data_IF_206910469486
#
_entry.id   IF_206910469486
#
_cell.length_a   1.000
_cell.length_b   1.000
_cell.length_c   1.000
_cell.angle_alpha   90.00
_cell.angle_beta   90.00
_cell.angle_gamma   90.00
#
_symmetry.space_group_name_H-M   'P 1'
#
loop_
_entity.id
_entity.type
_entity.pdbx_description
1 polymer ?
#
# COMPACT_ATOMS: atom_id res chain seq x y z
N UNK A 1 2.43 23.61 5.66
CA UNK A 1 2.66 24.14 4.64
C UNK A 1 1.75 23.47 3.27
N UNK A 2 1.20 24.11 2.68
CA UNK A 2 0.44 23.52 1.38
C UNK A 2 0.95 22.50 0.77
N UNK A 3 0.04 21.45 0.20
CA UNK A 3 0.39 20.21 -0.59
C UNK A 3 1.03 20.80 -1.71
N UNK A 4 2.16 19.90 -1.96
CA UNK A 4 2.53 20.01 -3.14
C UNK A 4 2.25 18.59 -4.32
N UNK A 5 0.94 18.91 -4.73
CA UNK A 5 0.90 17.85 -6.23
C UNK A 5 1.96 17.87 -6.73
N UNK A 6 2.54 16.90 -7.08
CA UNK A 6 3.35 16.20 -8.43
C UNK A 6 2.39 15.63 -9.42
N UNK A 7 2.60 16.10 -10.68
CA UNK A 7 2.39 15.49 -12.18
C UNK A 7 3.06 14.24 -12.15
N UNK A 8 2.74 12.97 -12.98
CA UNK A 8 3.31 12.06 -13.30
C UNK A 8 4.25 12.41 -13.68
N UNK A 9 4.44 13.69 -14.80
CA UNK A 9 5.95 14.06 -15.29
C UNK A 9 7.32 14.50 -14.00
N UNK A 10 6.79 14.49 -12.70
CA UNK A 10 8.02 14.82 -12.08
C UNK A 10 8.67 13.84 -12.13
N UNK A 11 7.91 12.24 -12.19
CA UNK A 11 8.63 11.17 -11.38
C UNK A 11 8.76 9.94 -12.87
N UNK A 12 7.97 10.20 -13.47
CA UNK A 12 8.18 9.19 -14.99
C UNK A 12 8.98 10.65 -16.01
N UNK A 13 10.03 9.82 -16.58
CA UNK A 13 10.56 10.11 -17.83
C UNK A 13 10.52 9.89 -19.06
N UNK A 14 10.16 9.90 -20.15
CA UNK A 14 10.09 9.27 -21.15
C UNK A 14 11.59 9.56 -21.95
N UNK A 15 11.96 8.19 -22.16
CA UNK A 15 13.55 7.99 -23.22
C UNK A 15 12.83 7.98 -24.81
N UNK A 16 12.14 6.96 -25.45
CA UNK A 16 11.82 7.23 -26.51
C UNK A 16 10.16 6.38 -26.24
N UNK A 17 9.41 6.34 -27.44
CA UNK A 17 8.16 5.72 -27.49
C UNK A 17 7.84 3.87 -27.05
N UNK A 18 9.01 3.46 -26.39
CA UNK A 18 9.14 1.94 -25.84
C UNK A 18 9.91 2.36 -24.48
N UNK A 19 9.89 3.05 -24.05
CA UNK A 19 11.31 3.27 -23.01
C UNK A 19 10.67 4.51 -22.04
N UNK A 20 10.79 3.89 -20.68
CA UNK A 20 10.59 5.26 -19.60
C UNK A 20 11.59 4.85 -18.34
N UNK A 21 11.53 6.16 -17.50
CA UNK A 21 12.73 6.31 -16.49
C UNK A 21 11.49 6.63 -15.53
N UNK A 22 11.45 5.70 -14.56
CA UNK A 22 10.66 5.83 -12.89
C UNK A 22 11.61 6.28 -12.32
N UNK A 23 11.46 7.59 -11.29
CA UNK A 23 11.84 7.69 -9.78
C UNK A 23 13.73 8.16 -10.42
N UNK A 24 13.93 7.81 -11.87
CA UNK A 24 15.63 8.29 -12.37
C UNK A 24 16.20 6.59 -12.24
N UNK A 25 15.71 5.78 -11.29
CA UNK A 25 16.32 4.70 -11.17
C UNK A 25 15.95 3.82 -11.92
N UNK A 26 14.48 3.31 -12.12
CA UNK A 26 14.10 2.03 -12.81
C UNK A 26 13.26 2.19 -14.39
N UNK A 27 14.03 2.05 -14.80
CA UNK A 27 13.64 1.73 -16.20
C UNK A 27 12.95 0.62 -17.03
N UNK A 28 11.68 1.22 -17.51
CA UNK A 28 10.53 -0.28 -17.55
C UNK A 28 11.05 0.32 -19.24
N UNK A 29 10.86 -1.03 -19.82
CA UNK A 29 11.09 -1.19 -21.61
C UNK A 29 10.13 -1.85 -22.11
N UNK A 30 9.53 -1.69 -23.31
CA UNK A 30 7.71 -1.99 -23.85
C UNK A 30 8.78 -2.88 -25.08
N UNK A 31 8.17 -3.99 -25.09
CA UNK A 31 8.80 -5.10 -26.44
C UNK A 31 7.78 -5.54 -27.01
N UNK A 32 8.13 -6.00 -28.51
CA UNK A 32 6.97 -6.43 -29.75
C UNK A 32 6.92 -7.80 -29.61
N UNK A 33 7.81 -8.25 -28.29
CA UNK A 33 7.91 -10.09 -28.76
C UNK A 33 8.18 -10.05 -26.94
N UNK A 34 8.12 -11.46 -26.95
CA UNK A 34 8.39 -11.81 -25.27
C UNK A 34 9.71 -11.94 -24.99
N UNK A 35 10.23 -10.97 -23.78
CA UNK A 35 11.40 -11.37 -23.38
C UNK A 35 11.97 -12.60 -22.23
N UNK A 36 13.32 -12.66 -22.57
CA UNK A 36 13.81 -13.74 -21.76
C UNK A 36 13.81 -13.30 -20.17
N UNK A 37 13.89 -11.83 -19.78
CA UNK A 37 13.53 -11.09 -18.46
C UNK A 37 12.25 -11.45 -17.79
N UNK A 38 12.16 -11.19 -16.33
CA UNK A 38 10.72 -11.30 -15.69
C UNK A 38 9.83 -10.35 -16.84
N UNK A 39 8.77 -10.31 -16.75
CA UNK A 39 7.81 -9.68 -17.82
C UNK A 39 6.37 -9.59 -17.30
N UNK A 40 5.88 -8.46 -17.77
CA UNK A 40 4.53 -8.68 -17.93
C UNK A 40 3.76 -8.16 -19.24
N UNK A 41 2.27 -8.16 -19.43
CA UNK A 41 1.88 -8.04 -20.57
C UNK A 41 0.96 -6.44 -20.70
N UNK A 42 0.72 -6.60 -21.99
CA UNK A 42 -0.50 -5.05 -21.96
C UNK A 42 -1.77 -6.15 -22.62
N UNK A 43 -2.72 -5.31 -23.04
CA UNK A 43 -3.97 -6.10 -23.37
C UNK A 43 -3.53 -5.84 -25.53
N UNK A 44 -2.73 -5.22 -25.46
CA UNK A 44 -2.12 -4.57 -27.12
C UNK A 44 -1.18 -6.16 -27.95
N UNK A 45 -0.68 -6.64 -26.60
CA UNK A 45 0.54 -8.53 -27.09
C UNK A 45 1.92 -7.73 -27.02
N UNK A 46 1.86 -6.50 -26.58
CA UNK A 46 2.90 -5.88 -25.80
C UNK A 46 3.58 -6.62 -24.67
N UNK A 47 4.89 -6.61 -24.11
CA UNK A 47 5.40 -6.92 -22.70
C UNK A 47 6.00 -5.74 -22.63
N UNK A 48 6.10 -5.82 -21.32
CA UNK A 48 6.83 -4.71 -20.20
C UNK A 48 8.20 -5.54 -19.40
N UNK A 49 9.37 -4.94 -19.29
CA UNK A 49 10.44 -5.20 -18.57
C UNK A 49 10.47 -4.30 -17.22
N UNK A 50 11.64 -4.23 -16.21
CA UNK A 50 11.79 -3.49 -15.29
C UNK A 50 13.38 -3.66 -15.60
N UNK A 51 14.52 -2.80 -15.34
CA UNK A 51 15.62 -2.72 -15.28
C UNK A 51 15.99 -1.91 -14.45
N UNK A 52 17.51 -2.00 -13.65
CA UNK A 52 18.25 -0.40 -13.30
C UNK A 52 18.56 0.73 -14.66
N UNK A 53 18.06 1.91 -14.75
CA UNK A 53 18.40 2.76 -14.98
C UNK A 53 20.13 2.63 -15.56
N UNK A 54 20.32 3.11 -16.79
CA UNK A 54 22.00 2.27 -16.87
C UNK A 54 23.16 3.97 -17.08
N UNK A 55 23.94 3.59 -16.45
CA UNK A 55 24.86 5.13 -16.24
C UNK A 55 25.82 4.70 -17.56
N UNK A 56 25.57 6.07 -18.18
CA UNK A 56 25.31 7.29 -18.40
C UNK A 56 23.85 7.34 -18.63
N UNK A 57 22.73 7.97 -17.50
CA UNK A 57 20.96 8.07 -18.07
C UNK A 57 21.31 8.28 -19.48
N UNK A 58 20.32 7.97 -19.95
CA UNK A 58 19.65 8.15 -21.37
C UNK A 58 19.61 9.23 -21.37
N UNK A 59 19.41 10.29 -22.45
CA UNK A 59 18.61 11.49 -22.80
C UNK A 59 17.13 10.79 -22.34
N UNK A 60 16.50 12.01 -21.65
CA UNK A 60 15.07 12.43 -21.36
C UNK A 60 14.02 13.72 -22.01
N UNK A 61 13.00 13.00 -21.86
CA UNK A 61 11.89 14.18 -22.51
C UNK A 61 10.45 14.15 -21.71
N UNK A 62 9.77 15.08 -22.04
CA UNK A 62 8.49 14.96 -20.81
C UNK A 62 7.63 13.82 -21.51
N UNK A 63 6.62 13.38 -20.90
CA UNK A 63 6.10 12.15 -21.03
C UNK A 63 4.60 12.60 -22.35
N UNK A 64 4.44 11.91 -23.80
CA UNK A 64 3.75 11.76 -24.72
C UNK A 64 2.38 11.53 -24.23
N UNK A 65 1.57 12.04 -24.79
CA UNK A 65 -0.07 11.56 -24.61
C UNK A 65 -0.01 9.67 -24.89
N UNK A 66 0.53 9.51 -25.80
CA UNK A 66 0.95 8.08 -25.62
C UNK A 66 1.02 7.07 -24.85
N UNK A 67 1.47 7.91 -23.73
CA UNK A 67 2.53 7.03 -22.75
C UNK A 67 1.61 6.34 -22.09
N UNK A 68 1.76 4.90 -22.01
CA UNK A 68 1.25 3.26 -21.32
C UNK A 68 0.95 3.81 -19.75
N UNK A 69 1.73 4.96 -19.33
CA UNK A 69 2.17 4.58 -17.58
C UNK A 69 0.78 5.40 -17.13
N UNK A 70 0.22 5.03 -15.96
CA UNK A 70 -0.72 5.97 -15.37
C UNK A 70 -0.44 5.87 -13.95
N UNK A 71 -0.67 7.49 -13.50
CA UNK A 71 -0.75 7.46 -11.96
C UNK A 71 -1.91 6.96 -11.31
N UNK A 72 -2.00 5.81 -10.68
CA UNK A 72 -3.50 5.22 -9.69
C UNK A 72 -3.32 6.09 -8.64
N UNK A 73 -3.01 6.59 -7.74
CA UNK A 73 -3.34 7.07 -6.21
C UNK A 73 -2.97 8.97 -6.94
N UNK A 74 -2.94 9.74 -8.32
CA UNK A 74 -3.59 10.31 -8.32
C UNK A 74 -2.63 11.54 -7.86
N UNK A 75 -1.82 10.92 -7.48
CA UNK A 75 -1.05 12.30 -6.72
C UNK A 75 0.44 11.04 -5.96
N UNK A 76 1.27 10.52 -6.67
CA UNK A 76 2.15 9.47 -6.41
C UNK A 76 3.22 10.09 -5.62
N UNK A 77 3.83 10.39 -4.73
CA UNK A 77 5.00 11.05 -3.97
C UNK A 77 4.47 11.45 -2.74
N UNK A 78 3.07 11.75 -2.73
CA UNK A 78 3.02 12.45 -1.18
C UNK A 78 3.27 11.84 0.03
N UNK A 79 3.56 10.32 0.02
CA UNK A 79 4.01 9.67 1.04
C UNK A 79 5.18 8.78 0.83
N UNK A 80 6.16 9.83 -0.31
CA UNK A 80 7.26 8.91 -0.75
C UNK A 80 6.78 7.51 -1.15
N UNK A 81 5.77 7.15 -1.43
CA UNK A 81 4.83 5.55 -2.49
C UNK A 81 4.32 6.61 -3.55
N UNK A 82 4.90 5.55 -4.37
CA UNK A 82 4.00 5.83 -5.84
C UNK A 82 3.15 4.20 -6.29
N UNK A 83 2.46 4.84 -7.00
CA UNK A 83 1.65 3.13 -7.68
C UNK A 83 1.18 3.56 -8.97
N UNK A 84 1.80 2.55 -10.32
CA UNK A 84 1.93 2.89 -11.61
C UNK A 84 1.26 2.00 -11.74
N UNK A 85 0.01 2.23 -13.03
CA UNK A 85 -0.22 1.08 -13.98
C UNK A 85 -0.03 1.48 -14.92
N UNK A 86 0.56 -0.24 -15.48
CA UNK A 86 1.76 -0.39 -16.79
C UNK A 86 1.09 -1.35 -17.19
N UNK A 87 0.41 -1.32 -18.51
CA UNK A 87 -0.51 -2.73 -18.91
C UNK A 87 -1.18 -3.24 -17.85
N UNK A 88 -1.02 -4.96 -17.68
CA UNK A 88 -1.76 -5.77 -16.61
C UNK A 88 -1.34 -5.73 -15.60
N UNK A 89 -0.32 -4.47 -15.11
CA UNK A 89 0.62 -4.47 -13.96
C UNK A 89 0.32 -3.14 -12.93
N UNK A 90 0.42 -3.33 -11.68
CA UNK A 90 0.53 -2.40 -10.91
C UNK A 90 2.56 -2.26 -10.52
N UNK A 91 3.13 -1.37 -11.07
CA UNK A 91 4.14 -1.04 -9.74
C UNK A 91 4.33 -0.06 -8.87
N UNK A 92 4.46 -1.05 -7.91
CA UNK A 92 4.29 -0.25 -6.94
C UNK A 92 6.10 0.10 -6.29
N UNK A 93 6.43 1.55 -5.59
CA UNK A 93 7.80 1.83 -5.21
C UNK A 93 7.41 2.39 -3.91
N UNK A 94 8.08 2.02 -3.19
CA UNK A 94 8.55 2.64 -1.77
C UNK A 94 9.35 2.86 -1.33
N UNK A 95 9.70 3.59 -0.23
CA UNK A 95 11.50 4.03 0.34
C UNK A 95 11.89 2.10 0.61
N UNK A 96 13.68 2.11 0.64
CA UNK A 96 13.78 1.03 0.52
C UNK A 96 13.68 0.14 2.23
N UNK A 97 13.01 0.63 2.64
CA UNK A 97 12.70 0.52 3.98
C UNK A 97 11.79 -0.40 4.36
N UNK A 98 11.73 -1.76 5.56
CA UNK A 98 11.12 -2.60 6.24
C UNK A 98 11.66 -3.76 5.47
N UNK A 99 10.82 -4.93 5.10
CA UNK A 99 10.23 -5.87 4.52
C UNK A 99 9.92 -5.52 3.53
N UNK A 100 10.60 -6.28 2.24
CA UNK A 100 10.36 -5.98 0.77
C UNK A 100 8.99 -6.86 0.71
N UNK A 101 8.57 -6.24 -0.28
CA UNK A 101 6.85 -6.43 -0.16
C UNK A 101 6.92 -8.20 -0.95
N UNK A 102 7.77 -8.33 -2.11
CA UNK A 102 7.67 -9.39 -1.96
C UNK A 102 8.28 -10.82 -1.67
N UNK A 103 8.65 -10.23 -0.23
CA UNK A 103 9.40 -11.66 0.91
C UNK A 103 7.36 -11.54 1.41
N UNK A 104 7.16 -10.40 1.49
CA UNK A 104 5.74 -10.64 2.14
C UNK A 104 4.44 -11.25 1.37
N UNK A 105 3.99 -11.26 -0.06
CA UNK A 105 3.23 -11.72 -0.75
C UNK A 105 3.42 -13.14 -0.98
N UNK A 106 4.91 -13.37 -1.08
CA UNK A 106 5.17 -14.96 -0.97
C UNK A 106 4.94 -15.91 0.18
N UNK A 107 5.29 -15.24 1.47
CA UNK A 107 4.58 -15.63 2.88
C UNK A 107 3.14 -16.05 3.12
N UNK A 108 2.29 -15.11 2.32
CA UNK A 108 1.30 -14.44 2.43
C UNK A 108 0.52 -15.82 1.52
N UNK A 109 1.06 -15.65 0.54
CA UNK A 109 0.42 -17.10 -0.37
C UNK A 109 0.89 -18.26 0.39
N UNK A 110 1.37 -18.73 0.95
CA UNK A 110 2.25 -20.02 1.77
C UNK A 110 0.98 -19.59 2.69
N UNK A 111 0.27 -18.98 2.91
CA UNK A 111 -0.58 -19.39 4.36
C UNK A 111 -2.10 -19.73 3.58
N UNK A 112 -2.44 -19.61 2.51
CA UNK A 112 -3.41 -20.45 1.73
C UNK A 112 -4.69 -19.71 2.36
N UNK A 113 -4.50 -18.56 2.81
CA UNK A 113 -6.01 -17.53 3.40
C UNK A 113 -6.88 -17.10 1.85
N UNK A 114 -8.50 -16.78 2.48
CA UNK A 114 -9.58 -16.64 1.72
C UNK A 114 -9.70 -15.46 0.60
N UNK A 115 -8.48 -14.85 0.77
CA UNK A 115 -8.41 -13.28 0.20
C UNK A 115 -7.38 -13.89 -1.28
N UNK A 116 -7.59 -13.42 -2.13
CA UNK A 116 -6.31 -12.97 -3.31
C UNK A 116 -5.48 -12.04 -3.20
N UNK A 117 -4.29 -12.67 -3.58
CA UNK A 117 -2.83 -11.77 -3.31
C UNK A 117 -2.30 -11.05 -5.22
N UNK A 118 -1.09 -10.18 -5.43
CA UNK A 118 -1.26 -10.31 -6.53
C UNK A 118 -0.11 -11.33 -6.69
N UNK A 119 0.20 -11.72 -7.79
CA UNK A 119 1.42 -12.27 -8.18
C UNK A 119 2.27 -11.33 -8.80
N UNK A 120 3.52 -11.53 -8.20
CA UNK A 120 4.57 -10.79 -8.63
C UNK A 120 5.37 -11.43 -9.51
N UNK A 121 5.69 -9.85 -10.34
CA UNK A 121 6.67 -10.51 -11.93
C UNK A 121 7.72 -10.24 -11.57
N UNK A 122 8.32 -8.96 -11.09
CA UNK A 122 9.22 -8.48 -11.14
C UNK A 122 9.58 -7.22 -9.80
N UNK A 123 11.08 -7.62 -9.33
CA UNK A 123 10.84 -6.61 -8.15
C UNK A 123 12.62 -6.20 -8.33
N UNK A 124 12.90 -4.56 -7.93
CA UNK A 124 14.70 -4.40 -7.73
C UNK A 124 14.83 -3.43 -6.56
N UNK A 125 16.08 -2.93 -5.93
CA UNK A 125 16.20 -2.05 -4.96
C UNK A 125 17.29 -0.80 -6.52
N UNK A 126 16.36 -0.11 -6.12
CA UNK A 126 16.93 1.30 -7.48
C UNK A 126 17.65 2.37 -6.26
N UNK A 127 18.76 2.76 -6.11
CA UNK A 127 18.89 3.98 -5.28
C UNK A 127 17.75 3.78 -3.54
N UNK A 128 17.62 4.29 -3.47
CA UNK A 128 16.83 4.76 -1.91
C UNK A 128 15.19 3.94 -2.11
N UNK A 129 14.98 3.71 -3.19
CA UNK A 129 13.33 3.39 -3.27
C UNK A 129 13.79 1.59 -3.86
N UNK A 130 12.47 0.69 -3.18
CA UNK A 130 12.38 -0.22 -3.18
C UNK A 130 11.53 -0.11 -4.50
N UNK A 131 11.36 -0.92 -5.80
CA UNK A 131 10.49 -1.80 -6.52
C UNK A 131 9.50 -2.55 -6.82
N UNK A 132 8.50 -2.78 -7.26
CA UNK A 132 8.06 -4.24 -7.33
C UNK A 132 6.76 -3.95 -8.39
N UNK A 133 6.68 -4.91 -9.67
CA UNK A 133 5.90 -5.18 -10.35
C UNK A 133 5.08 -6.53 -9.75
N UNK A 134 3.78 -6.30 -9.99
CA UNK A 134 3.21 -7.24 -9.57
C UNK A 134 1.14 -7.01 -10.50
N UNK A 135 0.87 -8.56 -10.87
CA UNK A 135 -0.60 -8.53 -11.19
C UNK A 135 -1.39 -7.78 -11.02
N UNK A 136 -2.14 -6.71 -11.49
CA UNK A 136 -3.20 -6.35 -11.07
C UNK A 136 -4.89 -7.15 -10.60
N UNK A 137 -5.10 -7.41 -9.46
CA UNK A 137 -6.13 -8.29 -8.83
C UNK A 137 -7.33 -8.04 -10.14
N UNK A 138 -8.14 -9.32 -10.16
CA UNK A 138 -9.48 -8.93 -11.28
C UNK A 138 -10.51 -8.61 -10.03
N UNK A 139 -11.49 -7.87 -10.66
CA UNK A 139 -12.38 -7.18 -10.32
C UNK A 139 -12.43 -5.61 -10.26
N UNK A 140 -13.11 -5.33 -8.99
CA UNK A 140 -13.04 -3.33 -9.23
C UNK A 140 -12.57 -3.18 -7.90
N UNK A 141 -11.82 -2.27 -7.66
CA UNK A 141 -10.95 -1.32 -6.43
C UNK A 141 -12.35 -1.05 -5.92
N UNK A 142 -12.12 -1.32 -4.56
CA UNK A 142 -13.39 -0.25 -3.70
C UNK A 142 -13.10 1.27 -3.67
N UNK A 143 -11.84 1.51 -3.86
CA UNK A 143 -12.04 3.31 -4.11
C UNK A 143 -12.86 3.75 -5.41
N UNK A 144 -13.05 3.05 -6.12
CA UNK A 144 -13.66 2.85 -7.27
C UNK A 144 -15.15 2.83 -7.38
N UNK A 145 -15.47 2.11 -6.53
CA UNK A 145 -17.30 1.40 -6.76
C UNK A 145 -17.63 1.51 -5.56
N UNK A 146 -17.10 2.15 -4.43
CA UNK A 146 -18.20 2.35 -2.99
C UNK A 146 -18.82 3.93 -3.43
N UNK A 147 -18.44 4.93 -4.12
CA UNK A 147 -19.00 6.08 -4.36
C UNK A 147 -20.43 5.72 -5.30
N UNK A 148 -20.40 4.85 -6.39
CA UNK A 148 -21.17 3.92 -7.03
C UNK A 148 -22.28 3.64 -6.72
N UNK A 149 -22.34 2.53 -5.53
CA UNK A 149 -22.97 1.52 -5.21
C UNK A 149 -23.85 2.24 -4.02
N UNK A 150 -24.66 2.19 -4.49
CA UNK A 150 -26.00 2.77 -3.13
C UNK A 150 -26.81 1.75 -1.93
N UNK A 151 -26.26 0.45 -2.57
CA UNK A 151 -26.74 -0.68 -1.86
C UNK A 151 -26.16 -0.51 -0.48
N UNK A 152 -26.47 -0.01 0.71
CA UNK A 152 -25.52 -0.24 2.65
C UNK A 152 -25.37 -1.68 2.33
N UNK A 153 -26.02 -2.85 2.20
CA UNK A 153 -26.09 -3.93 2.85
C UNK A 153 -24.78 -4.64 1.87
N UNK A 154 -24.80 -4.17 0.79
CA UNK A 154 -23.65 -4.41 -0.36
C UNK A 154 -22.35 -4.17 0.36
N UNK A 155 -22.24 -2.67 0.52
CA UNK A 155 -21.05 -2.05 1.58
C UNK A 155 -20.84 -2.54 2.85
N UNK A 156 -21.67 -3.36 3.05
CA UNK A 156 -21.54 -3.57 4.80
C UNK A 156 -20.78 -5.04 4.43
N UNK A 157 -21.30 -5.78 3.68
CA UNK A 157 -21.13 -6.97 3.23
C UNK A 157 -19.11 -6.85 3.10
N UNK A 158 -18.79 -5.64 2.28
CA UNK A 158 -17.56 -5.67 2.04
C UNK A 158 -16.39 -5.21 2.97
N UNK A 159 -17.29 -4.43 3.81
CA UNK A 159 -16.81 -4.25 5.25
C UNK A 159 -16.26 -5.54 6.24
N UNK A 160 -17.36 -6.31 5.85
CA UNK A 160 -17.29 -7.76 6.88
C UNK A 160 -16.43 -8.68 6.21
N UNK A 161 -16.32 -8.39 4.38
CA UNK A 161 -15.25 -9.47 3.93
C UNK A 161 -13.51 -8.86 4.54
N UNK A 162 -13.70 -7.68 4.51
CA UNK A 162 -12.24 -6.71 5.08
C UNK A 162 -11.50 -7.50 6.44
N UNK A 163 -12.99 -6.86 7.56
CA UNK A 163 -12.49 -7.88 9.01
C UNK A 163 -12.01 -8.98 9.09
N UNK A 164 -13.30 -9.98 8.10
CA UNK A 164 -12.57 -11.44 8.37
C UNK A 164 -11.37 -11.65 7.59
N UNK A 165 -10.93 -11.03 7.02
CA UNK A 165 -9.43 -11.29 6.36
C UNK A 165 -8.66 -10.88 7.45
N UNK A 166 -8.99 -9.60 8.01
CA UNK A 166 -7.84 -8.89 8.99
C UNK A 166 -7.80 -10.07 10.25
N UNK A 167 -9.26 -11.10 10.80
CA UNK A 167 -9.30 -11.48 11.22
C UNK A 167 -8.47 -13.05 11.11
N UNK A 168 -8.68 -13.71 10.11
CA UNK A 168 -7.73 -14.76 9.11
C UNK A 168 -5.77 -14.15 9.34
N UNK A 169 -5.20 -13.27 9.30
CA UNK A 169 -4.60 -13.03 9.10
C UNK A 169 -3.51 -12.84 10.95
N UNK A 170 -4.54 -12.32 11.49
CA UNK A 170 -4.57 -12.22 12.64
C UNK A 170 -4.39 -13.64 13.51
N UNK A 171 -4.44 -14.36 13.11
CA UNK A 171 -4.16 -15.93 14.01
C UNK A 171 -2.63 -15.93 13.48
N UNK A 172 -1.83 -15.52 12.36
CA UNK A 172 -0.41 -15.65 12.48
C UNK A 172 0.25 -15.17 13.54
N UNK A 173 0.23 -15.17 14.45
CA UNK A 173 1.22 -14.77 15.58
C UNK A 173 2.66 -14.75 15.17
N UNK A 174 3.29 -13.36 16.09
CA UNK A 174 4.80 -13.26 16.24
C UNK A 174 5.26 -12.88 17.29
N UNK A 175 6.61 -12.68 17.81
CA UNK A 175 7.16 -12.53 18.67
C UNK A 175 7.57 -11.29 18.81
N UNK A 176 7.96 -10.26 17.67
CA UNK A 176 8.50 -8.96 17.78
C UNK A 176 7.28 -8.36 17.37
N UNK A 177 8.01 -7.09 17.09
CA UNK A 177 7.02 -6.06 16.41
C UNK A 177 7.84 -5.81 14.85
N UNK A 178 7.83 -6.55 14.17
CA UNK A 178 9.17 -6.40 12.88
C UNK A 178 8.01 -6.53 11.59
N UNK A 179 8.65 -6.49 10.38
CA UNK A 179 8.23 -7.24 9.13
C UNK A 179 8.28 -8.32 9.04
N UNK A 180 7.86 -9.09 7.97
CA UNK A 180 7.44 -10.57 7.87
C UNK A 180 9.18 -11.57 7.79
N UNK A 181 10.08 -10.86 7.46
CA UNK A 181 11.54 -11.08 7.53
C UNK A 181 12.40 -11.32 8.54
N UNK A 182 11.41 -10.65 9.85
CA UNK A 182 11.97 -10.23 11.15
C UNK A 182 12.88 -8.95 11.25
N UNK A 183 12.90 -8.02 9.77
CA UNK A 183 13.49 -7.09 10.00
C UNK A 183 12.79 -5.52 10.49
N UNK A 184 13.09 -4.50 9.64
CA UNK A 184 12.43 -3.52 10.15
C UNK A 184 10.62 -3.33 9.58
N UNK A 185 10.21 -2.44 9.81
CA UNK A 185 8.27 -2.26 9.66
C UNK A 185 8.04 -0.84 9.53
N UNK A 186 8.12 -1.00 8.23
CA UNK A 186 8.00 0.78 7.71
C UNK A 186 5.82 1.33 8.08
N UNK A 187 6.04 1.34 9.43
CA UNK A 187 4.77 1.55 9.75
C UNK A 187 4.95 3.19 10.26
N UNK A 188 4.58 4.01 9.49
CA UNK A 188 5.15 6.03 9.56
C UNK A 188 4.27 5.91 10.52
N UNK A 189 2.61 5.54 11.30
CA UNK A 189 1.82 6.57 11.97
C UNK A 189 2.29 6.05 13.40
N UNK A 190 3.17 5.21 13.78
CA UNK A 190 3.31 4.96 15.08
C UNK A 190 5.05 5.28 15.43
N UNK A 191 5.56 6.37 14.31
CA UNK A 191 7.12 6.64 14.30
C UNK A 191 7.22 8.38 14.72
N UNK A 192 7.85 8.13 15.85
CA UNK A 192 7.96 10.03 15.93
C UNK A 192 9.08 10.39 15.15
N UNK A 193 9.99 10.01 14.55
CA UNK A 193 11.26 10.37 13.51
C UNK A 193 10.80 10.57 11.97
N UNK A 194 11.46 11.27 11.50
CA UNK A 194 11.19 11.53 10.00
C UNK A 194 11.14 9.82 9.03
N UNK A 195 10.13 10.06 8.33
CA UNK A 195 10.06 8.96 7.70
C UNK A 195 11.07 8.27 6.71
N UNK A 196 12.37 8.89 6.19
CA UNK A 196 13.21 8.53 5.66
C UNK A 196 14.17 8.49 6.58
N UNK A 197 14.39 7.95 7.78
CA UNK A 197 15.12 7.62 8.72
C UNK A 197 15.11 5.80 8.97
N UNK A 198 16.14 4.85 8.06
CA UNK A 198 15.85 3.74 8.57
C UNK A 198 15.62 3.23 10.14
N UNK A 199 16.44 3.98 11.19
CA UNK A 199 16.55 3.16 12.66
C UNK A 199 15.05 3.89 13.37
N UNK A 200 14.34 4.52 12.44
CA UNK A 200 12.84 4.74 13.24
C UNK A 200 11.94 3.42 13.38
N UNK A 201 12.43 2.35 12.24
CA UNK A 201 11.22 1.82 11.70
C UNK A 201 12.07 0.10 12.49
N UNK A 202 13.00 0.54 13.44
CA UNK A 202 13.93 -0.93 13.94
C UNK A 202 12.83 -1.87 15.23
N UNK A 203 12.52 -3.17 15.67
CA UNK A 203 11.64 -3.80 16.29
C UNK A 203 11.45 -2.82 17.88
N UNK A 204 12.61 -2.72 17.96
CA UNK A 204 12.76 -1.97 19.50
C UNK A 204 12.42 -0.32 19.62
N UNK A 205 12.60 0.20 18.53
CA UNK A 205 11.87 1.44 18.62
C UNK A 205 10.85 1.55 18.27
N UNK A 206 9.87 0.61 17.54
CA UNK A 206 8.68 0.39 17.34
C UNK A 206 7.91 0.20 18.44
N UNK A 207 8.48 -0.58 19.36
CA UNK A 207 7.97 -1.28 20.59
C UNK A 207 7.92 -0.07 21.28
N UNK A 208 9.64 0.59 21.84
CA UNK A 208 8.91 1.60 22.28
C UNK A 208 8.00 2.51 22.71
N UNK A 209 7.70 3.14 20.92
CA UNK A 209 6.57 3.50 21.07
C UNK A 209 5.05 3.71 20.66
N UNK A 210 4.91 1.76 20.72
CA UNK A 210 3.70 1.22 21.09
C UNK A 210 3.29 1.34 22.81
N UNK A 211 4.40 1.14 23.21
CA UNK A 211 4.41 1.55 24.77
C UNK A 211 4.42 2.81 25.66
N UNK A 212 4.62 3.85 24.74
CA UNK A 212 4.88 5.27 25.12
C UNK A 212 3.17 5.50 24.71
N UNK A 213 2.85 4.82 23.24
CA UNK A 213 1.59 5.12 22.92
C UNK A 213 0.42 4.73 23.93
N UNK A 214 0.70 3.88 24.81
CA UNK A 214 0.08 2.95 25.90
C UNK A 214 -0.62 1.98 25.26
N UNK A 215 0.03 1.62 24.19
CA UNK A 215 -0.68 -0.22 23.30
C UNK A 215 -0.48 -0.91 23.84
N UNK A 216 -0.77 -1.95 24.17
CA UNK A 216 -0.21 -3.15 24.86
C UNK A 216 0.42 -4.11 23.84
N UNK A 217 1.55 -4.41 23.73
CA UNK A 217 2.33 -5.19 22.84
C UNK A 217 2.59 -6.46 23.63
N UNK A 218 1.80 -7.19 24.50
CA UNK A 218 1.63 -8.70 25.08
C UNK A 218 1.37 -9.18 24.31
N UNK A 219 0.80 -8.91 22.72
CA UNK A 219 -0.08 -9.81 21.49
C UNK A 219 0.25 -9.32 20.92
N UNK A 220 0.83 -10.09 19.66
CA UNK A 220 1.93 -9.70 18.31
C UNK A 220 1.05 -10.36 17.10
N UNK A 221 0.42 -9.46 16.37
CA UNK A 221 -0.11 -10.50 15.15
C UNK A 221 0.19 -10.08 13.61
N UNK A 222 0.28 -10.57 12.98
CA UNK A 222 0.27 -10.69 11.27
C UNK A 222 -1.06 -9.58 10.93
N UNK A 223 -0.43 -8.36 10.53
CA UNK A 223 -1.73 -7.38 9.93
C UNK A 223 -0.95 -6.65 8.63
N UNK A 224 -2.21 -6.31 7.69
CA UNK A 224 -1.97 -5.31 6.43
C UNK A 224 -1.22 -4.09 7.16
N UNK A 225 -1.83 -3.53 7.83
CA UNK A 225 -1.61 -2.28 8.43
C UNK A 225 -2.12 -1.24 7.27
N UNK A 226 -2.41 -1.11 5.86
CA UNK A 226 -2.98 -0.49 5.16
C UNK A 226 -4.31 -0.33 4.56
N UNK A 227 -5.47 -0.35 5.76
CA UNK A 227 -7.12 0.21 5.91
C UNK A 227 -7.60 0.57 5.06
N UNK A 228 -7.16 0.88 3.42
CA UNK A 228 -7.64 1.69 3.17
C UNK A 228 -8.59 1.67 1.42
N UNK A 229 -9.34 2.14 1.11
CA UNK A 229 -10.40 1.53 -0.17
C UNK A 229 -9.38 1.39 -1.23
N UNK A 230 -8.29 2.23 -1.66
CA UNK A 230 -7.19 1.96 -2.49
C UNK A 230 -6.53 0.12 -2.82
N UNK A 231 -6.96 -0.42 -0.90
CA UNK A 231 -5.70 -1.80 -0.94
C UNK A 231 -6.91 -2.62 -1.57
N UNK A 232 -8.33 -2.25 -1.86
CA UNK A 232 -9.01 -3.96 -1.98
C UNK A 232 -9.32 -3.52 -3.10
N UNK A 233 -10.03 -5.23 -3.40
CA UNK A 233 -10.73 -4.83 -4.79
C UNK A 233 -11.86 -6.14 -4.25
N UNK A 234 -13.00 -6.14 -5.47
CA UNK A 234 -13.72 -7.01 -5.50
C UNK A 234 -14.13 -7.40 -6.44
N UNK A 235 -14.35 -9.04 -6.03
CA UNK A 235 -14.56 -9.59 -7.99
C UNK A 235 -15.84 -10.30 -7.34
N UNK A 236 -16.90 -9.92 -7.55
CA UNK A 236 -18.25 -9.81 -7.61
C UNK A 236 -18.75 -11.30 -8.19
N UNK A 237 -17.88 -11.85 -9.34
CA UNK A 237 -18.19 -13.21 -9.98
C UNK A 237 -17.83 -13.80 -8.93
N UNK A 238 -16.86 -14.15 -8.16
CA UNK A 238 -16.05 -15.21 -7.35
C UNK A 238 -16.44 -14.91 -6.39
N UNK A 239 -17.03 -13.88 -5.82
CA UNK A 239 -17.81 -13.19 -4.10
C UNK A 239 -16.11 -13.05 -3.69
N UNK A 240 -15.00 -13.06 -4.25
CA UNK A 240 -13.74 -12.73 -3.94
C UNK A 240 -12.72 -11.35 -3.47
N UNK A 241 -12.49 -11.41 -2.08
CA UNK A 241 -11.49 -10.17 -1.84
C UNK A 241 -10.42 -9.98 -2.53
N UNK A 242 -9.27 -9.15 -3.03
CA UNK A 242 -8.43 -8.95 -3.11
C UNK A 242 -7.44 -7.68 -2.11
N UNK A 243 -6.89 -8.23 -1.98
CA UNK A 243 -6.19 -7.41 -1.15
C UNK A 243 -4.35 -6.99 -1.45
N UNK A 244 -4.34 -5.36 -1.96
CA UNK A 244 -2.69 -5.05 -2.48
C UNK A 244 -2.10 -4.54 -1.50
N UNK A 245 -0.49 -3.73 -1.51
CA UNK A 245 0.22 -3.27 -1.05
C UNK A 245 0.59 -3.64 0.70
N UNK A 246 1.23 -4.71 0.36
CA UNK A 246 1.74 -5.12 1.32
C UNK A 246 2.93 -4.58 1.89
N UNK A 247 3.63 -3.45 1.46
CA UNK A 247 4.98 -3.44 1.65
C UNK A 247 4.84 -2.54 3.22
N UNK A 248 3.73 -1.83 4.19
CA UNK A 248 3.84 -2.11 5.22
C UNK A 248 3.35 -3.17 6.37
N UNK A 249 3.06 -4.23 5.60
CA UNK A 249 2.61 -5.30 6.33
C UNK A 249 3.48 -6.00 7.39
N UNK A 250 3.20 -6.36 8.65
CA UNK A 250 3.99 -7.10 9.34
C UNK A 250 3.19 -7.54 10.76
N UNK A 251 4.62 -8.02 11.68
CA UNK A 251 3.70 -8.12 13.17
C UNK A 251 3.83 -6.62 14.09
N UNK A 252 2.41 -7.04 14.72
CA UNK A 252 2.00 -5.49 15.27
C UNK A 252 1.01 -5.83 16.48
N UNK A 253 1.07 -5.08 17.62
CA UNK A 253 0.10 -4.93 19.06
C UNK A 253 -1.38 -5.82 18.39
N UNK A 254 -1.93 -6.14 18.98
CA UNK A 254 -3.48 -6.81 18.70
C UNK A 254 -4.38 -5.51 18.75
N UNK A 255 -4.14 -4.35 19.24
CA UNK A 255 -4.73 -3.12 19.42
C UNK A 255 -4.42 -2.51 18.25
N UNK A 256 -3.37 -2.68 17.63
CA UNK A 256 -3.12 -1.26 16.22
C UNK A 256 -3.68 -1.39 15.72
N UNK A 257 -4.50 -2.80 14.74
CA UNK A 257 -5.22 -2.59 13.53
C UNK A 257 -6.33 -1.71 13.46
N UNK A 258 -7.18 -1.98 14.62
CA UNK A 258 -8.60 -0.83 14.89
C UNK A 258 -8.02 -0.21 14.99
N UNK A 259 -7.05 0.71 15.89
CA UNK A 259 -6.54 1.78 16.24
C UNK A 259 -6.14 2.72 14.59
N UNK A 260 -5.25 1.86 13.86
CA UNK A 260 -5.00 2.39 12.77
C UNK A 260 -6.11 2.51 11.69
N UNK A 261 -7.22 1.82 11.75
CA UNK A 261 -7.83 2.08 11.13
C UNK A 261 -8.68 3.56 11.26
N UNK A 262 -9.08 3.76 12.66
CA UNK A 262 -9.91 4.92 12.87
C UNK A 262 -8.67 6.09 12.63
N UNK A 263 -7.34 5.90 13.28
CA UNK A 263 -6.25 6.83 12.62
C UNK A 263 -6.16 7.53 10.96
N UNK A 264 -6.42 6.51 10.46
CA UNK A 264 -6.52 6.51 8.84
C UNK A 264 -7.28 5.77 8.08
N UNK A 265 -8.43 5.78 7.57
CA UNK A 265 -9.47 5.35 6.80
C UNK A 265 -8.54 6.49 5.34
N UNK A 266 -7.74 6.75 4.97
CA UNK A 266 -8.35 7.24 3.49
C UNK A 266 -6.64 7.83 3.36
N UNK A 267 -5.67 8.04 3.83
CA UNK A 267 -4.43 9.16 3.82
C UNK A 267 -3.32 8.55 2.31
N UNK A 268 -3.08 7.00 2.00
CA UNK A 268 -2.97 6.91 0.33
C UNK A 268 -3.60 7.04 -0.88
N UNK A 269 -5.49 6.83 0.17
CA UNK A 269 -6.23 7.00 -1.04
C UNK A 269 -6.65 8.30 -0.73
N UNK A 270 -6.28 9.25 -0.16
CA UNK A 270 -6.68 10.64 -0.34
C UNK A 270 -6.72 11.49 -1.63
N UNK A 271 -6.06 11.61 -2.56
CA UNK A 271 -6.50 12.66 -3.37
C UNK A 271 -7.94 12.06 -4.00
N UNK A 272 -7.67 10.61 -4.85
CA UNK A 272 -8.74 9.60 -5.84
C UNK A 272 -9.80 9.97 -4.53
N UNK A 273 -10.04 9.83 -3.50
CA UNK A 273 -11.65 9.53 -2.41
C UNK A 273 -11.73 11.59 -2.17
N UNK A 274 -10.55 12.60 -2.35
CA UNK A 274 -10.85 13.32 -2.62
C UNK A 274 -11.68 14.30 -3.64
N UNK A 275 -11.39 13.23 -5.00
CA UNK A 275 -12.20 13.92 -5.94
C UNK A 275 -12.90 13.12 -6.59
N UNK A 276 -13.37 12.19 -5.72
CA UNK A 276 -14.67 10.78 -6.50
C UNK A 276 -15.60 10.94 -4.89
N UNK A 277 -15.29 10.89 -4.22
CA UNK A 277 -15.91 10.56 -2.81
C UNK A 277 -16.90 11.50 -2.03
N UNK A 278 -18.18 11.67 -2.23
CA UNK A 278 -18.81 12.51 -0.95
C UNK A 278 -18.56 12.65 0.30
N UNK A 279 -19.01 13.85 0.97
CA UNK A 279 -18.44 13.35 2.60
C UNK A 279 -19.55 12.42 3.50
N UNK A 280 -20.55 11.73 2.37
CA UNK A 280 -21.06 10.91 2.89
C UNK A 280 -20.73 9.63 3.00
N UNK A 281 -20.31 9.31 1.56
CA UNK A 281 -19.32 8.22 1.36
C UNK A 281 -18.21 7.79 2.04
N UNK A 282 -17.55 8.81 2.08
CA UNK A 282 -16.27 8.71 3.18
C UNK A 282 -16.34 8.42 4.98
N UNK A 283 -17.89 9.20 5.72
CA UNK A 283 -18.59 8.62 6.29
C UNK A 283 -18.81 7.43 6.66
N UNK A 284 -19.58 6.84 5.86
CA UNK A 284 -19.98 5.96 5.39
C UNK A 284 -19.03 4.26 5.42
N UNK A 285 -17.94 4.65 4.82
CA UNK A 285 -16.76 3.75 4.50
C UNK A 285 -16.07 3.96 6.00
N UNK A 286 -15.65 4.89 7.00
CA UNK A 286 -15.34 4.72 7.83
C UNK A 286 -16.23 4.21 8.87
N UNK A 287 -17.55 4.05 8.79
CA UNK A 287 -18.34 3.49 9.76
C UNK A 287 -18.40 2.23 9.74
N UNK A 288 -18.84 1.87 8.93
CA UNK A 288 -18.58 0.67 8.06
C UNK A 288 -17.50 -0.77 8.21
N UNK A 289 -16.12 0.08 8.09
CA UNK A 289 -14.84 -0.47 8.49
C UNK A 289 -15.05 -0.82 9.80
N UNK A 290 -15.22 0.11 10.37
CA UNK A 290 -14.97 0.23 12.00
C UNK A 290 -16.14 -0.68 12.84
N UNK A 291 -16.79 -0.45 12.73
CA UNK A 291 -18.06 -1.44 12.79
C UNK A 291 -17.51 -3.24 12.69
N UNK A 292 -17.06 -3.24 11.67
CA UNK A 292 -16.79 -4.46 11.36
C UNK A 292 -15.95 -4.98 11.95
N UNK A 293 -14.80 -4.36 12.12
CA UNK A 293 -13.91 -4.48 12.71
C UNK A 293 -13.67 -5.33 14.19
N UNK A 294 -14.68 -4.25 15.00
CA UNK A 294 -15.16 -3.90 16.16
C UNK A 294 -16.11 -5.28 16.37
N UNK A 295 -16.52 -5.52 15.38
CA UNK A 295 -17.53 -6.91 15.78
C UNK A 295 -17.06 -8.50 15.72
N UNK A 296 -16.09 -8.46 14.99
CA UNK A 296 -14.83 -9.90 15.30
C UNK A 296 -14.65 -9.91 16.64
N UNK A 297 -14.33 -9.23 17.29
CA UNK A 297 -13.98 -9.15 18.76
C UNK A 297 -12.23 -10.08 18.35
N UNK A 298 -11.20 -9.74 17.67
CA UNK A 298 -10.06 -9.79 17.45
C UNK A 298 -9.25 -8.73 18.22
N UNK A 299 -9.56 -7.55 17.40
CA UNK A 299 -9.32 -6.46 17.85
C UNK A 299 -9.81 -5.82 19.24
N UNK A 300 -8.80 -5.27 19.58
CA UNK A 300 -9.24 -3.93 21.01
C UNK A 300 -8.24 -2.90 20.41
N UNK A 301 -8.92 -1.51 20.85
CA UNK A 301 -8.62 0.09 20.13
C UNK A 301 -8.44 0.55 21.41
N UNK A 302 -6.92 1.36 21.43
CA UNK A 302 -6.54 2.56 22.10
C UNK A 302 -6.19 3.92 21.44
N UNK A 303 -7.32 4.37 20.64
CA UNK A 303 -7.32 5.26 20.01
C UNK A 303 -7.36 6.69 20.81
N UNK A 304 -7.95 6.86 22.14
CA UNK A 304 -7.49 8.32 22.83
C UNK A 304 -6.25 8.23 23.12
N UNK A 305 -5.84 7.17 23.79
CA UNK A 305 -4.05 7.22 23.94
C UNK A 305 -3.46 7.74 22.63
N UNK A 306 -3.64 6.53 21.88
CA UNK A 306 -2.66 7.12 20.56
C UNK A 306 -2.90 8.38 20.10
N UNK A 307 -4.14 9.28 20.44
CA UNK A 307 -4.60 10.57 19.40
C UNK A 307 -3.61 11.38 20.54
N UNK A 308 -3.49 10.67 21.91
CA UNK A 308 -3.30 12.08 22.84
C UNK A 308 -1.16 12.33 22.25
N UNK A 309 -0.97 10.98 21.91
CA UNK A 309 0.48 10.64 21.98
C UNK A 309 0.68 11.95 20.61
N UNK A 310 0.33 10.90 19.88
CA UNK A 310 0.24 11.62 18.14
C UNK A 310 0.35 13.32 18.26
N UNK A 311 -0.66 13.55 18.71
CA UNK A 311 -0.68 15.13 19.54
C UNK A 311 0.23 15.69 20.06
N UNK A 312 1.14 15.00 20.77
CA UNK A 312 2.02 15.45 21.50
C UNK A 312 3.30 16.06 20.40
N UNK A 313 3.96 15.07 19.31
CA UNK A 313 4.70 15.05 18.28
C UNK A 313 4.19 16.17 17.63
N UNK A 314 2.98 16.84 17.03
CA UNK A 314 2.88 18.17 16.61
C UNK A 314 3.48 19.35 16.86
N UNK A 315 3.19 19.49 18.31
CA UNK A 315 4.05 20.60 18.92
C UNK A 315 5.29 20.69 19.21
N UNK A 316 6.34 19.54 19.12
CA UNK A 316 7.59 19.80 19.61
C UNK A 316 8.68 19.71 18.03
N UNK A 317 8.29 20.61 17.07
CA UNK A 317 8.76 20.49 15.22
C UNK A 317 8.17 21.83 14.94
N UNK A 318 8.14 23.02 16.02
CA UNK A 318 8.25 24.04 15.99
C UNK A 318 9.30 24.71 16.89
#
# INVERSE_FOLDING_TARGET
MPMQYFSIDYFVKEVNDNAWIVLGEAMISRHSSKPIQPHWEDDEGFFFTMEKTPSPRPPTRAISDSCPISDVLQQSMYNLETLLKIGKAHLHVTPNIGAKEHNTLKAVAEKSYNFMVPTEYCHGEYGDFYYIAYSILPGKSIAEIWPKTKDKALRAKWACQIADAYSEMAKWRGDAICGVDGGHLWETRISKDRADNPRTFTPEVLRKNFDEAGIDCSNIVFCHNHVTPLCFTVDEDRGLLGITRWSAAGFVPTEWPQTAAQSNGFLEASPLTNATWTREDKQDWREQILTALYEIDVFSQNWPAYANWNDTLRWQTD
#
